data_IF_644230891497
#
_entry.id   IF_644230891497
#
_cell.length_a   1.000
_cell.length_b   1.000
_cell.length_c   1.000
_cell.angle_alpha   90.00
_cell.angle_beta   90.00
_cell.angle_gamma   90.00
#
_symmetry.space_group_name_H-M   'P 1'
#
loop_
_entity.id
_entity.type
_entity.pdbx_description
1 polymer ?
#
# COMPACT_ATOMS: atom_id res chain seq x y z
N UNK A 1 -10.07 -31.68 9.62
CA UNK A 1 -9.59 -30.72 10.32
C UNK A 1 -9.66 -32.06 11.49
N UNK A 2 -8.58 -31.92 12.47
CA UNK A 2 -8.31 -32.44 13.79
C UNK A 2 -9.14 -31.74 14.74
N UNK A 3 -9.86 -30.92 14.68
CA UNK A 3 -11.06 -29.97 15.70
C UNK A 3 -12.47 -31.04 15.13
N UNK A 4 -12.56 -31.92 13.97
CA UNK A 4 -13.71 -31.91 13.80
C UNK A 4 -14.17 -33.36 14.76
N UNK A 5 -15.81 -33.40 15.33
CA UNK A 5 -16.22 -34.10 16.05
C UNK A 5 -16.94 -35.44 15.47
N UNK A 6 -17.06 -35.52 14.05
CA UNK A 6 -17.48 -36.61 13.45
C UNK A 6 -19.15 -36.62 13.94
N UNK A 7 -19.75 -35.18 13.75
CA UNK A 7 -21.12 -35.67 14.04
C UNK A 7 -21.62 -36.12 12.84
N UNK A 8 -22.98 -36.59 13.27
CA UNK A 8 -23.80 -37.46 12.81
C UNK A 8 -24.33 -36.88 11.32
N UNK A 9 -24.93 -35.76 11.21
CA UNK A 9 -25.61 -34.79 10.12
C UNK A 9 -24.68 -34.68 9.09
N UNK A 10 -23.36 -34.43 9.28
CA UNK A 10 -22.61 -34.19 8.26
C UNK A 10 -22.83 -32.70 7.47
N UNK A 11 -23.20 -31.26 8.24
CA UNK A 11 -23.97 -30.40 7.88
C UNK A 11 -22.84 -29.46 6.93
N UNK A 12 -21.55 -29.86 7.26
CA UNK A 12 -20.43 -29.32 6.56
C UNK A 12 -20.44 -30.06 4.58
N UNK A 13 -20.58 -31.10 4.61
CA UNK A 13 -20.55 -31.83 3.48
C UNK A 13 -22.06 -31.19 2.44
N UNK A 14 -22.84 -31.65 3.20
CA UNK A 14 -23.96 -31.36 2.20
C UNK A 14 -24.25 -29.85 1.90
N UNK A 15 -23.47 -28.45 2.64
CA UNK A 15 -23.44 -26.88 2.07
C UNK A 15 -22.99 -27.24 1.14
N UNK A 16 -21.97 -28.19 0.98
CA UNK A 16 -20.65 -27.80 0.11
C UNK A 16 -20.97 -27.73 -1.31
N UNK A 17 -20.85 -26.65 -2.36
CA UNK A 17 -21.79 -26.26 -3.70
C UNK A 17 -20.81 -26.98 -4.40
N UNK A 18 -19.40 -27.78 -3.97
CA UNK A 18 -18.48 -27.68 -4.68
C UNK A 18 -18.46 -29.49 -4.87
N UNK A 19 -18.77 -30.01 -3.69
CA UNK A 19 -18.77 -31.49 -3.25
C UNK A 19 -17.16 -31.75 -2.72
N UNK A 20 -16.76 -31.08 -2.16
CA UNK A 20 -15.21 -30.76 -2.00
C UNK A 20 -14.88 -31.10 -0.40
N UNK A 21 -16.02 -31.86 0.06
CA UNK A 21 -15.66 -32.41 1.73
C UNK A 21 -16.17 -33.62 1.43
N UNK A 22 -15.21 -34.32 2.21
CA UNK A 22 -15.55 -36.16 2.28
C UNK A 22 -15.21 -36.65 3.61
N UNK A 23 -16.02 -37.90 4.02
CA UNK A 23 -15.75 -38.44 4.86
C UNK A 23 -14.86 -39.39 5.44
N UNK A 24 -13.87 -39.19 6.05
CA UNK A 24 -12.29 -39.87 5.70
C UNK A 24 -11.96 -40.08 7.92
N UNK A 25 -11.96 -41.53 7.45
CA UNK A 25 -11.20 -42.20 9.29
C UNK A 25 -12.33 -41.38 10.00
N UNK A 26 -13.16 -41.14 10.08
CA UNK A 26 -14.06 -40.52 11.48
C UNK A 26 -14.11 -39.40 11.85
N UNK A 27 -13.73 -38.52 10.16
CA UNK A 27 -13.56 -36.76 10.27
C UNK A 27 -13.84 -36.59 8.65
N UNK A 28 -14.47 -35.06 8.73
CA UNK A 28 -14.63 -34.45 7.38
C UNK A 28 -13.23 -33.90 7.23
N UNK A 29 -12.96 -34.34 5.40
CA UNK A 29 -11.38 -33.98 4.75
C UNK A 29 -11.95 -32.61 4.01
N UNK A 30 -11.46 -32.36 3.80
CA UNK A 30 -11.43 -30.66 3.06
C UNK A 30 -10.39 -30.73 1.68
N UNK A 31 -11.27 -31.46 0.56
CA UNK A 31 -10.10 -31.39 -0.61
C UNK A 31 -10.02 -29.93 -1.19
N UNK A 32 -8.53 -29.64 -0.93
CA UNK A 32 -7.96 -27.83 -1.11
C UNK A 32 -8.13 -27.66 -2.90
N UNK A 33 -8.35 -28.56 -3.81
CA UNK A 33 -7.88 -28.59 -4.88
C UNK A 33 -9.47 -28.03 -5.88
N UNK A 34 -10.67 -28.76 -4.84
CA UNK A 34 -12.07 -28.69 -5.44
C UNK A 34 -12.72 -27.65 -4.66
N UNK A 35 -11.86 -27.21 -3.30
CA UNK A 35 -12.27 -26.09 -2.31
C UNK A 35 -12.19 -24.46 -2.98
N UNK A 36 -13.58 -23.93 -3.70
CA UNK A 36 -13.62 -22.51 -3.73
C UNK A 36 -13.42 -21.34 -2.67
N UNK A 37 -13.29 -22.05 -0.98
CA UNK A 37 -13.43 -21.36 0.13
C UNK A 37 -14.31 -20.35 0.45
N UNK A 38 -15.42 -21.03 0.23
CA UNK A 38 -16.37 -20.39 -0.02
C UNK A 38 -16.98 -19.93 1.76
N UNK A 39 -16.30 -20.37 2.74
CA UNK A 39 -16.85 -20.36 4.05
C UNK A 39 -18.54 -20.68 4.55
N UNK A 40 -18.88 -21.24 3.69
CA UNK A 40 -20.27 -21.55 4.08
C UNK A 40 -20.46 -22.93 5.14
N UNK A 41 -19.53 -24.24 5.12
CA UNK A 41 -19.32 -25.32 5.43
C UNK A 41 -18.61 -24.51 7.07
N UNK A 42 -17.99 -23.64 7.25
CA UNK A 42 -18.06 -23.10 8.58
C UNK A 42 -19.08 -22.49 8.98
N UNK A 43 -19.73 -21.96 8.86
CA UNK A 43 -21.07 -21.08 9.49
C UNK A 43 -22.02 -22.10 9.73
N UNK A 44 -22.27 -23.57 8.83
CA UNK A 44 -23.26 -24.35 9.84
C UNK A 44 -22.71 -25.89 10.84
N UNK A 45 -20.99 -25.58 11.13
CA UNK A 45 -20.57 -26.71 12.17
C UNK A 45 -20.62 -26.22 13.45
N UNK A 46 -21.30 -27.04 13.80
CA UNK A 46 -22.32 -26.45 15.48
C UNK A 46 -20.88 -26.42 16.24
N UNK A 47 -19.59 -26.93 16.01
CA UNK A 47 -18.27 -27.09 17.07
C UNK A 47 -17.78 -26.00 16.52
N UNK A 48 -17.70 -25.65 15.63
CA UNK A 48 -16.90 -24.09 14.77
C UNK A 48 -15.70 -25.29 14.73
N UNK A 49 -15.16 -26.45 14.14
CA UNK A 49 -14.05 -27.75 13.57
C UNK A 49 -13.78 -26.81 12.50
N UNK A 50 -14.33 -25.81 11.53
CA UNK A 50 -13.51 -25.54 10.04
C UNK A 50 -13.47 -24.34 10.56
N UNK A 51 -12.07 -24.32 10.30
CA UNK A 51 -11.55 -22.48 10.57
C UNK A 51 -10.90 -22.00 8.85
N UNK A 52 -11.23 -20.80 8.87
CA UNK A 52 -10.31 -20.17 7.56
C UNK A 52 -9.19 -19.90 7.99
N UNK A 53 -7.88 -20.41 7.57
CA UNK A 53 -6.31 -19.81 8.11
C UNK A 53 -5.89 -19.56 6.42
N UNK A 54 -6.15 -17.70 6.85
CA UNK A 54 -5.59 -17.39 5.86
C UNK A 54 -4.68 -16.00 6.27
N UNK A 55 -3.46 -16.14 5.73
CA UNK A 55 -1.98 -15.15 5.86
C UNK A 55 -3.09 -13.58 6.03
N UNK A 56 -2.87 -12.72 7.62
CA UNK A 56 -3.23 -11.70 7.47
C UNK A 56 -2.89 -10.36 6.36
N UNK A 57 -1.47 -10.83 5.86
CA UNK A 57 -1.00 -10.27 4.80
C UNK A 57 -1.48 -10.53 3.43
N UNK A 58 -2.43 -11.90 3.25
CA UNK A 58 -2.76 -12.30 2.51
C UNK A 58 -4.42 -11.74 2.14
N UNK A 59 -5.14 -11.62 3.08
CA UNK A 59 -6.20 -11.52 3.39
C UNK A 59 -5.99 -10.10 3.42
N UNK A 60 -5.24 -8.86 3.55
CA UNK A 60 -5.43 -7.44 3.49
C UNK A 60 -4.72 -7.23 2.39
N UNK A 61 -4.75 -8.03 1.05
CA UNK A 61 -4.04 -8.16 -0.05
C UNK A 61 -5.43 -7.58 -0.94
N UNK A 62 -5.74 -6.46 -1.36
CA UNK A 62 -6.97 -6.26 -1.93
C UNK A 62 -6.40 -6.63 -3.75
N UNK A 63 -5.26 -6.90 -4.11
CA UNK A 63 -4.51 -7.12 -5.14
C UNK A 63 -4.35 -8.34 -5.57
N UNK A 64 -4.83 -9.73 -4.54
CA UNK A 64 -4.21 -10.88 -4.54
C UNK A 64 -2.83 -10.95 -4.99
N UNK A 65 -2.04 -9.96 -4.56
CA UNK A 65 -0.57 -9.92 -4.98
C UNK A 65 0.53 -10.65 -4.19
N UNK A 66 -0.25 -11.74 -2.90
CA UNK A 66 0.71 -12.34 -1.57
C UNK A 66 0.38 -13.66 -1.73
N UNK A 67 1.12 -14.91 -2.31
CA UNK A 67 0.89 -16.20 -2.17
C UNK A 67 1.68 -17.05 -1.50
N UNK A 68 1.78 -18.20 -1.03
CA UNK A 68 2.65 -19.21 -0.47
C UNK A 68 3.97 -19.90 -1.69
N UNK A 69 4.74 -19.16 -1.33
CA UNK A 69 6.22 -20.12 -1.96
C UNK A 69 6.02 -21.46 -1.67
N UNK A 70 7.01 -22.18 -2.46
CA UNK A 70 7.05 -23.78 -2.45
C UNK A 70 7.63 -24.20 -0.85
N UNK A 71 8.01 -23.55 0.01
CA UNK A 71 8.08 -23.53 1.52
C UNK A 71 7.10 -22.67 2.65
N UNK A 72 6.14 -22.94 1.70
CA UNK A 72 5.08 -21.82 2.60
C UNK A 72 5.19 -20.88 3.12
N UNK A 73 6.08 -20.41 2.53
CA UNK A 73 6.06 -18.62 3.01
C UNK A 73 5.68 -18.09 2.12
N UNK A 74 5.53 -16.72 3.00
CA UNK A 74 4.66 -15.27 1.85
C UNK A 74 5.64 -14.56 0.98
N UNK A 75 5.22 -15.01 -0.11
CA UNK A 75 5.96 -14.00 -1.23
C UNK A 75 4.92 -12.88 -1.95
N UNK A 76 5.82 -12.05 -2.44
CA UNK A 76 5.42 -10.86 -3.52
C UNK A 76 5.16 -11.04 -4.54
N UNK A 77 3.89 -11.47 -5.37
CA UNK A 77 4.27 -10.75 -7.11
C UNK A 77 3.67 -9.42 -7.38
N UNK A 78 5.49 -8.73 -7.49
CA UNK A 78 5.80 -7.52 -7.43
C UNK A 78 4.72 -6.90 -9.38
N UNK A 79 4.48 -8.02 -9.94
CA UNK A 79 3.69 -7.98 -11.21
C UNK A 79 2.14 -7.13 -10.80
N UNK A 80 1.56 -7.59 -9.43
CA UNK A 80 0.47 -6.98 -9.33
C UNK A 80 0.38 -6.16 -8.16
N UNK A 81 1.43 -6.05 -7.40
CA UNK A 81 1.89 -5.09 -6.06
C UNK A 81 2.03 -3.62 -6.44
N UNK A 82 0.97 -3.46 -5.64
CA UNK A 82 0.74 -1.43 -6.29
C UNK A 82 1.52 -0.90 -4.77
N UNK A 83 2.26 -1.41 -3.88
CA UNK A 83 3.02 -0.93 -2.68
C UNK A 83 2.27 -0.07 -1.58
N UNK A 84 1.00 -0.54 -1.87
CA UNK A 84 0.01 0.50 -0.61
C UNK A 84 0.31 0.25 0.97
N UNK A 85 1.14 -1.30 1.30
CA UNK A 85 1.67 -1.16 2.34
C UNK A 85 0.52 -1.71 3.40
N UNK A 86 -0.41 -2.57 3.16
CA UNK A 86 -1.64 -3.17 3.63
C UNK A 86 -1.18 -4.35 4.29
N UNK A 87 -0.70 -5.10 3.60
CA UNK A 87 0.42 -6.59 4.12
C UNK A 87 1.60 -5.87 5.02
N UNK A 88 1.78 -5.30 5.21
CA UNK A 88 2.96 -4.75 6.01
C UNK A 88 2.27 -3.99 7.70
N UNK A 89 1.41 -3.52 7.36
CA UNK A 89 0.39 -3.09 8.66
C UNK A 89 -0.25 -4.24 9.40
N UNK A 90 -0.32 -5.08 8.47
CA UNK A 90 -1.52 -6.21 8.84
C UNK A 90 -0.72 -7.30 9.30
N UNK A 91 0.36 -7.35 8.88
CA UNK A 91 1.71 -8.37 9.53
C UNK A 91 2.05 -8.37 11.15
N UNK A 92 1.57 -9.32 11.81
CA UNK A 92 1.38 -9.63 13.59
C UNK A 92 2.66 -9.33 13.96
N UNK A 93 3.49 -10.27 13.00
CA UNK A 93 5.01 -10.78 12.94
C UNK A 93 5.83 -9.51 12.78
N UNK A 94 5.54 -8.62 12.00
CA UNK A 94 6.74 -7.25 11.38
C UNK A 94 7.36 -8.42 10.43
N UNK A 95 6.91 -9.64 9.58
CA UNK A 95 7.83 -10.37 8.99
C UNK A 95 7.81 -9.77 7.40
N UNK A 96 6.87 -8.61 7.09
CA UNK A 96 7.01 -7.56 5.74
C UNK A 96 7.74 -6.37 6.67
N UNK A 97 8.57 -5.82 5.90
CA UNK A 97 9.16 -4.83 6.36
C UNK A 97 9.22 -3.98 4.93
N UNK A 98 9.07 -2.75 5.17
CA UNK A 98 9.66 -1.59 3.81
C UNK A 98 11.23 -1.17 3.59
N UNK A 99 11.51 -1.20 2.39
CA UNK A 99 12.71 -0.99 1.90
C UNK A 99 13.17 0.54 2.29
N UNK A 100 13.65 0.90 3.51
CA UNK A 100 14.13 1.92 3.84
C UNK A 100 15.35 2.42 3.05
N UNK A 101 15.66 4.05 2.96
CA UNK A 101 16.73 4.21 2.55
C UNK A 101 17.77 5.22 3.12
N UNK A 102 17.61 4.76 4.67
CA UNK A 102 18.53 5.70 5.37
C UNK A 102 20.23 5.38 5.37
N UNK A 103 20.60 4.20 5.00
CA UNK A 103 22.22 4.20 4.37
C UNK A 103 22.49 5.06 3.47
N UNK A 104 21.60 4.83 2.55
CA UNK A 104 21.93 6.35 1.03
C UNK A 104 21.84 7.68 1.69
N UNK A 105 20.95 8.19 2.36
CA UNK A 105 21.01 9.15 2.82
C UNK A 105 22.20 9.32 3.54
N UNK A 106 22.51 8.67 4.21
CA UNK A 106 23.89 8.81 5.36
C UNK A 106 25.25 8.84 4.20
N UNK A 107 25.65 8.25 3.52
CA UNK A 107 26.31 8.08 2.21
C UNK A 107 26.12 9.63 1.49
N UNK A 108 25.01 9.90 1.20
CA UNK A 108 25.29 11.63 0.59
C UNK A 108 25.44 12.24 1.58
N UNK A 109 25.23 12.58 3.19
CA UNK A 109 25.79 13.40 4.03
C UNK A 109 27.36 13.61 3.66
N UNK A 110 28.36 12.43 3.97
CA UNK A 110 29.19 11.87 4.31
C UNK A 110 30.13 12.18 2.61
N UNK A 111 29.52 12.22 1.32
CA UNK A 111 30.24 12.44 0.36
C UNK A 111 29.56 14.66 0.25
N UNK A 112 28.84 15.10 0.99
CA UNK A 112 29.01 16.53 0.97
C UNK A 112 27.91 17.06 -0.17
N UNK A 113 26.82 15.75 -0.36
CA UNK A 113 25.81 16.08 -1.71
C UNK A 113 24.69 17.09 -0.77
N UNK A 114 24.31 18.31 -1.69
CA UNK A 114 22.98 18.70 -1.43
C UNK A 114 21.78 18.28 -1.20
N UNK A 115 21.46 18.27 -0.09
CA UNK A 115 20.12 17.11 0.31
C UNK A 115 19.17 18.05 0.92
N UNK A 116 18.06 18.49 0.30
CA UNK A 116 16.91 18.89 0.82
C UNK A 116 15.85 17.34 1.42
N UNK A 117 15.13 17.83 2.39
CA UNK A 117 14.27 16.89 3.32
C UNK A 117 12.96 17.65 2.40
N UNK A 118 12.36 17.14 1.94
CA UNK A 118 11.21 16.91 1.49
C UNK A 118 9.71 16.14 2.33
N UNK A 119 9.13 16.91 3.60
CA UNK A 119 8.14 16.42 4.77
C UNK A 119 7.03 16.02 4.28
N UNK A 120 6.41 15.13 4.24
CA UNK A 120 4.88 14.73 4.55
C UNK A 120 4.08 15.55 5.27
N UNK A 121 2.83 15.82 5.11
CA UNK A 121 2.23 16.32 6.12
C UNK A 121 1.66 15.76 7.28
N UNK A 122 2.10 14.33 6.81
CA UNK A 122 1.61 13.30 7.99
C UNK A 122 2.54 13.40 9.40
N UNK A 123 3.56 14.40 8.99
CA UNK A 123 4.30 14.97 10.63
C UNK A 123 3.84 15.60 11.91
N UNK A 124 2.36 16.38 11.24
CA UNK A 124 1.82 16.86 12.22
C UNK A 124 1.52 16.19 13.75
N UNK A 125 1.64 16.45 14.81
CA UNK A 125 1.62 15.83 16.13
C UNK A 125 2.11 14.83 15.89
N UNK A 126 2.85 13.94 15.16
CA UNK A 126 3.77 12.81 15.20
C UNK A 126 4.72 12.76 16.60
N UNK A 127 5.18 13.95 17.12
CA UNK A 127 6.17 14.76 18.14
C UNK A 127 5.22 14.80 19.04
N UNK A 128 5.55 15.12 20.60
CA UNK A 128 5.60 15.98 21.61
C UNK A 128 4.71 17.40 21.31
N UNK A 129 3.99 17.53 21.96
CA UNK A 129 3.72 19.54 21.99
C UNK A 129 4.86 20.51 22.01
N UNK A 130 5.99 19.88 22.85
CA UNK A 130 7.16 20.90 22.67
C UNK A 130 8.07 21.09 21.20
N UNK A 131 7.12 19.82 20.16
CA UNK A 131 7.86 20.22 19.15
C UNK A 131 7.34 21.11 17.47
N UNK A 132 7.50 21.98 17.78
CA UNK A 132 6.80 22.82 16.52
C UNK A 132 7.33 22.46 15.36
N UNK A 133 7.33 22.88 14.16
CA UNK A 133 7.03 22.27 12.76
C UNK A 133 8.76 23.40 12.26
N UNK A 134 8.78 24.39 13.23
CA UNK A 134 10.33 25.26 13.06
C UNK A 134 11.16 24.51 14.09
N UNK A 135 11.04 23.45 14.99
CA UNK A 135 12.07 22.75 15.90
C UNK A 135 12.49 21.64 14.77
N UNK A 136 11.76 21.15 14.54
CA UNK A 136 11.77 20.24 13.33
C UNK A 136 12.88 20.40 12.12
N UNK A 137 12.10 21.30 11.13
CA UNK A 137 12.78 22.11 10.21
C UNK A 137 14.31 22.48 10.79
N UNK A 138 14.78 22.61 11.59
CA UNK A 138 16.06 23.37 12.53
C UNK A 138 16.60 21.70 12.99
N UNK A 139 16.44 20.72 13.77
CA UNK A 139 16.45 19.75 13.46
C UNK A 139 16.93 18.92 12.51
N UNK A 140 16.15 18.77 11.49
CA UNK A 140 16.57 17.93 10.51
C UNK A 140 17.82 19.12 9.57
N UNK A 141 17.86 20.06 9.38
CA UNK A 141 18.96 21.01 9.39
C UNK A 141 20.22 20.70 9.76
N UNK A 142 20.40 20.35 11.33
CA UNK A 142 21.28 20.21 12.36
C UNK A 142 22.02 18.32 12.02
N UNK A 143 20.83 17.67 11.70
CA UNK A 143 20.94 16.50 10.60
C UNK A 143 21.83 16.38 9.46
N UNK A 144 21.86 17.89 8.53
CA UNK A 144 22.94 17.94 7.74
C UNK A 144 22.49 17.97 6.35
N UNK A 145 20.87 17.93 6.36
CA UNK A 145 20.17 18.89 5.27
C UNK A 145 19.98 20.25 5.27
N UNK A 146 19.95 20.50 3.88
CA UNK A 146 20.64 21.73 2.86
C UNK A 146 19.34 22.96 3.84
N UNK A 147 18.29 22.33 3.47
CA UNK A 147 16.64 23.10 3.81
C UNK A 147 15.76 21.55 4.21
N UNK A 148 14.60 22.32 4.41
CA UNK A 148 13.51 21.55 4.43
C UNK A 148 12.54 21.86 3.56
N UNK A 149 11.82 21.31 3.18
CA UNK A 149 10.19 21.82 2.37
C UNK A 149 9.81 20.98 2.64
N UNK A 150 7.90 21.60 3.09
CA UNK A 150 6.45 20.78 3.32
C UNK A 150 6.44 20.38 1.76
N UNK A 151 5.69 19.49 1.83
CA UNK A 151 5.12 18.52 0.63
C UNK A 151 3.70 19.20 0.54
N UNK A 152 3.46 19.60 1.73
CA UNK A 152 1.82 20.44 1.52
C UNK A 152 1.77 21.83 0.68
N UNK A 153 3.17 22.58 0.19
CA UNK A 153 3.12 23.52 -0.54
C UNK A 153 2.56 22.83 -2.15
N UNK A 154 3.52 21.74 -2.63
CA UNK A 154 3.28 20.97 -3.53
C UNK A 154 1.38 20.32 -3.30
N UNK A 155 1.39 20.22 -2.42
CA UNK A 155 -0.08 19.76 -2.43
C UNK A 155 -0.94 20.64 -3.02
N UNK A 156 -1.10 22.28 -2.55
CA UNK A 156 -1.89 23.38 -2.84
C UNK A 156 -1.78 23.74 -4.55
N UNK A 157 -0.60 23.71 -5.12
CA UNK A 157 -0.13 24.10 -6.32
C UNK A 157 -0.91 22.64 -7.24
N UNK A 158 -0.52 21.34 -6.75
CA UNK A 158 -1.34 20.21 -7.29
C UNK A 158 -2.67 20.34 -7.27
N UNK A 159 -3.65 21.14 -6.28
CA UNK A 159 -4.65 20.99 -6.19
C UNK A 159 -5.29 22.37 -7.43
N UNK A 160 -4.15 23.35 -7.21
CA UNK A 160 -5.10 24.16 -8.36
C UNK A 160 -4.78 23.69 -9.70
N UNK A 161 -3.69 22.86 -10.03
CA UNK A 161 -3.55 22.02 -11.53
C UNK A 161 -4.89 21.22 -11.97
N UNK A 162 -4.98 20.38 -11.05
CA UNK A 162 -6.32 19.25 -11.04
C UNK A 162 -7.84 20.42 -11.35
N UNK A 163 -7.83 21.40 -10.43
CA UNK A 163 -9.00 22.22 -10.68
C UNK A 163 -9.03 23.15 -12.05
N UNK A 164 -8.40 23.27 -12.71
CA UNK A 164 -7.94 23.62 -14.40
C UNK A 164 -8.50 22.53 -14.98
N UNK A 165 -7.68 21.24 -14.66
CA UNK A 165 -8.13 20.19 -15.59
C UNK A 165 -9.70 19.96 -15.52
N UNK A 166 -10.16 19.75 -14.36
CA UNK A 166 -11.43 19.41 -13.99
C UNK A 166 -12.47 20.51 -14.60
N UNK A 167 -12.25 21.56 -14.79
CA UNK A 167 -13.02 22.60 -15.07
C UNK A 167 -12.86 23.01 -16.75
N UNK A 168 -11.87 22.03 -17.35
CA UNK A 168 -11.67 22.29 -18.63
C UNK A 168 -12.30 20.70 -19.52
N UNK A 169 -12.42 19.56 -18.60
CA UNK A 169 -12.44 18.43 -18.79
C UNK A 169 -13.87 17.91 -18.54
N UNK A 170 -14.40 18.20 -17.32
CA UNK A 170 -15.65 17.91 -16.85
C UNK A 170 -16.95 18.69 -16.94
N UNK A 171 -17.75 18.98 -17.34
CA UNK A 171 -18.55 17.25 -17.78
C UNK A 171 -18.55 16.96 -18.86
N UNK A 172 -17.63 17.86 -19.92
CA UNK A 172 -17.30 18.03 -21.59
C UNK A 172 -17.05 16.65 -22.22
N UNK A 173 -15.79 16.29 -21.56
CA UNK A 173 -15.12 15.37 -21.84
C UNK A 173 -14.96 14.21 -21.42
N UNK A 174 -15.05 14.38 -20.30
CA UNK A 174 -14.96 13.17 -18.74
C UNK A 174 -16.64 13.18 -18.23
N UNK A 175 -17.06 12.00 -17.95
CA UNK A 175 -18.43 12.37 -16.94
C UNK A 175 -18.04 12.63 -15.20
N UNK A 176 -16.49 12.43 -14.90
CA UNK A 176 -15.88 12.51 -13.62
C UNK A 176 -14.56 12.59 -13.55
N UNK A 177 -13.66 13.14 -12.82
CA UNK A 177 -12.26 12.78 -12.74
C UNK A 177 -11.59 12.67 -11.47
N UNK A 178 -10.97 11.51 -11.54
CA UNK A 178 -10.80 10.75 -10.05
C UNK A 178 -9.37 11.44 -9.80
N UNK A 179 -8.58 11.91 -8.46
CA UNK A 179 -7.56 12.52 -8.61
C UNK A 179 -6.79 11.49 -8.22
N UNK A 180 -5.13 11.65 -8.83
CA UNK A 180 -3.70 10.63 -8.98
C UNK A 180 -2.66 10.88 -7.45
N UNK A 181 -3.08 11.86 -6.92
CA UNK A 181 -2.05 11.87 -5.47
C UNK A 181 -1.58 10.81 -5.08
N UNK A 182 -2.52 9.64 -4.82
CA UNK A 182 -2.00 8.22 -4.22
C UNK A 182 -1.84 7.67 -5.20
N UNK A 183 -0.38 7.23 -5.44
CA UNK A 183 0.14 6.10 -6.81
C UNK A 183 0.04 5.10 -6.49
N UNK A 184 -0.51 4.05 -5.67
CA UNK A 184 -1.20 2.61 -5.08
C UNK A 184 -2.30 2.66 -5.34
N UNK A 185 -3.45 3.95 -5.85
CA UNK A 185 -4.55 4.03 -5.37
C UNK A 185 -4.93 4.48 -7.38
N UNK A 186 -4.01 5.37 -7.83
CA UNK A 186 -4.04 5.16 -9.62
C UNK A 186 -3.43 3.66 -10.35
N UNK A 187 -2.57 2.85 -8.99
CA UNK A 187 -2.53 2.09 -10.18
C UNK A 187 -3.41 1.14 -10.32
N UNK A 188 -3.78 0.92 -8.91
CA UNK A 188 -4.77 -0.35 -8.67
C UNK A 188 -6.05 -0.03 -9.91
N UNK A 189 -6.64 1.00 -8.96
CA UNK A 189 -8.10 1.81 -10.69
C UNK A 189 -7.80 1.56 -12.12
N UNK A 190 -6.04 1.85 -12.70
CA UNK A 190 -5.94 1.75 -13.84
C UNK A 190 -5.43 -0.07 -14.45
N UNK A 191 -5.64 -0.86 -13.33
CA UNK A 191 -5.26 -2.09 -13.27
C UNK A 191 -7.03 -2.77 -13.22
N UNK A 192 -7.49 -2.33 -12.03
CA UNK A 192 -9.17 -3.15 -12.19
C UNK A 192 -10.10 -2.81 -12.93
N UNK A 193 -10.12 -1.08 -13.08
CA UNK A 193 -11.03 -0.72 -14.02
C UNK A 193 -10.44 -0.02 -15.32
N UNK A 194 -9.83 -0.30 -16.08
CA UNK A 194 -9.05 -0.04 -17.44
C UNK A 194 -9.77 0.53 -18.01
N UNK A 195 -11.19 0.52 -18.25
CA UNK A 195 -11.69 1.67 -19.08
C UNK A 195 -12.15 2.96 -18.29
N UNK A 196 -11.97 2.82 -16.98
CA UNK A 196 -12.05 4.23 -16.36
C UNK A 196 -10.54 5.09 -16.01
N UNK A 197 -9.74 3.85 -16.59
CA UNK A 197 -7.86 4.62 -16.52
C UNK A 197 -8.35 6.30 -17.04
N UNK A 198 -8.84 6.40 -18.39
CA UNK A 198 -8.83 7.73 -18.56
C UNK A 198 -9.00 9.27 -18.06
N UNK A 199 -10.44 8.44 -16.84
CA UNK A 199 -11.11 9.10 -15.77
C UNK A 199 -10.24 9.76 -14.76
N UNK A 200 -9.04 9.24 -14.36
CA UNK A 200 -7.56 9.37 -13.81
C UNK A 200 -6.80 10.59 -14.01
N UNK A 201 -6.89 11.62 -13.50
CA UNK A 201 -6.06 12.77 -13.47
C UNK A 201 -4.36 12.35 -13.87
N UNK A 202 -3.59 13.15 -14.57
CA UNK A 202 -2.59 12.55 -14.81
C UNK A 202 -1.63 14.03 -14.31
N UNK A 203 -1.95 15.47 -13.77
CA UNK A 203 -1.55 15.53 -12.75
C UNK A 203 -0.03 15.15 -11.86
N UNK A 204 0.85 15.47 -11.67
CA UNK A 204 1.51 15.17 -10.67
C UNK A 204 1.86 14.82 -9.28
N UNK A 205 2.26 13.67 -8.55
CA UNK A 205 1.27 14.05 -7.63
C UNK A 205 2.31 14.85 -6.56
N UNK A 206 1.79 15.43 -5.02
CA UNK A 206 2.34 16.24 -4.29
C UNK A 206 3.56 16.10 -3.94
N UNK A 207 4.39 15.48 -3.89
CA UNK A 207 5.86 15.15 -3.26
C UNK A 207 6.48 15.25 -4.84
N UNK A 208 5.86 14.45 -6.23
CA UNK A 208 6.80 15.04 -7.19
C UNK A 208 6.91 16.34 -7.50
N UNK A 209 6.00 16.99 -7.17
CA UNK A 209 5.66 18.71 -7.71
C UNK A 209 6.67 19.01 -6.91
N UNK A 210 6.85 18.95 -5.59
CA UNK A 210 7.49 19.59 -5.09
C UNK A 210 9.33 19.10 -5.28
N UNK A 211 9.48 18.38 -5.53
CA UNK A 211 10.68 17.26 -5.81
C UNK A 211 11.10 18.30 -7.39
N UNK A 212 10.33 18.01 -7.87
CA UNK A 212 10.55 18.90 -9.64
C UNK A 212 10.96 20.45 -8.94
N UNK A 213 10.01 21.05 -8.76
CA UNK A 213 9.89 22.45 -8.20
C UNK A 213 11.58 23.24 -7.37
N UNK A 214 11.74 21.89 -6.43
CA UNK A 214 12.59 22.19 -6.05
C UNK A 214 14.27 21.91 -6.96
N UNK A 215 14.06 21.28 -7.58
CA UNK A 215 15.11 20.61 -8.89
C UNK A 215 15.59 22.00 -10.00
N UNK A 216 14.20 22.85 -10.05
CA UNK A 216 14.42 23.77 -11.10
C UNK A 216 15.20 24.86 -10.36
N UNK A 217 15.33 25.21 -9.17
CA UNK A 217 15.52 25.67 -7.84
C UNK A 217 17.10 25.59 -7.84
N UNK A 218 17.26 24.64 -7.79
CA UNK A 218 18.92 23.67 -7.43
C UNK A 218 18.97 22.57 -7.99
N UNK A 219 19.47 22.49 -9.42
CA UNK A 219 19.55 21.27 -9.83
C UNK A 219 20.20 20.26 -9.67
N UNK A 220 21.41 20.81 -8.96
CA UNK A 220 22.42 19.75 -8.05
C UNK A 220 21.75 18.87 -7.37
N UNK A 221 20.93 19.57 -6.31
CA UNK A 221 20.17 18.88 -4.81
C UNK A 221 19.74 17.78 -5.14
N UNK A 222 19.96 16.86 -4.40
CA UNK A 222 19.22 15.68 -4.13
C UNK A 222 17.93 15.87 -3.41
N UNK A 223 16.79 15.65 -3.76
CA UNK A 223 15.46 15.53 -2.86
C UNK A 223 15.74 14.34 -1.87
N UNK A 224 15.27 14.09 -0.66
CA UNK A 224 14.63 13.51 0.15
C UNK A 224 13.75 13.08 0.88
N UNK A 225 12.65 12.54 0.24
CA UNK A 225 10.91 12.19 1.09
C UNK A 225 10.97 11.76 2.50
N UNK A 226 10.63 12.42 2.89
CA UNK A 226 10.04 11.74 4.35
C UNK A 226 9.23 11.59 4.88
N UNK A 227 8.02 10.35 4.83
CA UNK A 227 6.79 10.03 5.12
C UNK A 227 6.90 9.17 5.07
N UNK A 228 5.42 8.17 6.22
CA UNK A 228 5.18 7.08 6.05
C UNK A 228 4.78 5.96 5.22
N UNK A 229 4.34 6.80 3.72
CA UNK A 229 4.02 5.88 2.79
C UNK A 229 4.97 5.27 1.57
N UNK A 230 4.37 3.75 2.10
CA UNK A 230 5.04 2.69 1.09
C UNK A 230 5.35 3.12 -0.43
N UNK A 231 4.17 3.24 -0.85
CA UNK A 231 3.54 3.65 -2.61
C UNK A 231 4.22 4.73 -3.01
N UNK A 232 4.95 5.98 -1.87
CA UNK A 232 5.62 6.45 -2.59
C UNK A 232 7.11 6.74 -2.82
N UNK A 233 7.09 5.46 -2.10
CA UNK A 233 8.74 5.22 -1.87
C UNK A 233 9.18 4.67 -3.19
N UNK A 234 7.93 4.02 -3.82
CA UNK A 234 8.44 3.14 -5.01
C UNK A 234 7.37 4.53 -5.90
N UNK A 235 7.59 5.20 -5.81
CA UNK A 235 7.12 5.89 -6.76
C UNK A 235 8.35 6.99 -7.11
N UNK A 236 9.14 7.48 -5.94
CA UNK A 236 10.65 8.28 -5.91
C UNK A 236 11.78 6.92 -6.85
N UNK A 237 11.48 5.94 -6.41
CA UNK A 237 12.34 5.02 -6.89
C UNK A 237 11.76 4.53 -8.68
N UNK A 238 10.94 5.30 -9.56
CA UNK A 238 11.07 5.59 -10.44
C UNK A 238 11.67 6.60 -11.35
N UNK A 239 12.29 6.10 -12.25
CA UNK A 239 13.48 7.10 -13.54
C UNK A 239 11.95 7.85 -14.17
N UNK A 240 11.98 8.43 -13.78
CA UNK A 240 10.88 10.22 -14.44
C UNK A 240 11.60 10.33 -15.55
#
# INVERSE_FOLDING_TARGET
>A
SDLCQGCLAHPCMEVCPKKAITWESGRSTIDQEKCIKCGRCATVCPYNAIVKTERPCAAACGMGAIHSDELGRAEIDYSKCVSCGQCLVNCPFGAIADKGQIYQLIQGFNRGDRIYALVAPAFINQFPTLASTGKLKAALKALGFCDVVEVAIGADLCTVDEAHDFLEEVPGKLNFMATSCCPAWSMMAKTAFPDLAKNISMTMTPMVFTARMMKQADPEARMCFIGPCAAKKLEASRRT
#
